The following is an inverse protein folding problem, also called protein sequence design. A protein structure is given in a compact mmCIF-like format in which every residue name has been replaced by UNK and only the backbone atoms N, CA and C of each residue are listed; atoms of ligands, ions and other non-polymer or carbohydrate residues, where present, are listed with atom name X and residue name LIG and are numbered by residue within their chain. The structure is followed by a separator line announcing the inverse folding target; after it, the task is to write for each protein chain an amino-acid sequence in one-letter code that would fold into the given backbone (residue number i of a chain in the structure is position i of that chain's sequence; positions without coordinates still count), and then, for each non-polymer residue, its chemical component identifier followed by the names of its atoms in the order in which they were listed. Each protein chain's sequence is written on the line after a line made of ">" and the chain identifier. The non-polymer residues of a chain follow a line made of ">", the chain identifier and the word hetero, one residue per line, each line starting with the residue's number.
data_IF_008892190906
#
_entry.id   IF_008892190906
#
_cell.length_a   1.000
_cell.length_b   1.000
_cell.length_c   1.000
_cell.angle_alpha   90.00
_cell.angle_beta   90.00
_cell.angle_gamma   90.00
#
_symmetry.space_group_name_H-M   'P 1'
#
loop_
_entity.id
_entity.type
_entity.pdbx_description
1 polymer ?
#
# COMPACT_ATOMS: atom_id res chain seq x y z
N UNK A 1 56.07 3.13 -29.11
CA UNK A 1 55.51 3.69 -27.68
C UNK A 1 54.76 4.78 -28.28
N UNK A 2 53.61 4.60 -28.28
CA UNK A 2 52.64 5.08 -28.49
C UNK A 2 51.42 5.62 -27.05
N UNK A 3 51.10 6.53 -26.66
CA UNK A 3 50.83 7.21 -25.56
C UNK A 3 49.08 6.74 -26.10
N UNK A 4 48.57 6.06 -25.58
CA UNK A 4 46.91 6.04 -25.54
C UNK A 4 46.61 6.65 -24.57
N UNK A 5 45.19 7.88 -24.93
CA UNK A 5 45.38 9.57 -24.34
C UNK A 5 43.64 9.23 -24.41
N UNK A 6 43.25 8.15 -24.13
CA UNK A 6 41.48 8.20 -23.59
C UNK A 6 41.22 6.79 -23.09
N UNK A 7 41.08 7.12 -22.04
CA UNK A 7 40.84 6.04 -20.66
C UNK A 7 39.67 6.63 -20.30
N UNK A 8 38.68 6.94 -20.77
CA UNK A 8 37.31 7.30 -20.39
C UNK A 8 36.12 6.45 -19.35
N UNK A 9 36.33 5.86 -18.23
CA UNK A 9 35.57 5.07 -17.79
C UNK A 9 34.12 5.52 -17.72
N UNK A 10 33.31 5.68 -18.71
CA UNK A 10 32.07 5.88 -18.27
C UNK A 10 31.42 5.15 -17.53
N UNK A 11 31.10 5.98 -16.05
CA UNK A 11 30.81 5.51 -14.59
C UNK A 11 29.49 5.11 -15.47
N UNK A 12 28.37 4.10 -15.50
CA UNK A 12 26.98 4.03 -15.47
C UNK A 12 26.98 4.82 -14.48
N UNK A 13 26.08 6.16 -14.76
CA UNK A 13 25.59 7.25 -13.53
C UNK A 13 24.19 6.90 -13.41
N UNK A 14 24.10 5.79 -12.53
CA UNK A 14 23.10 5.70 -11.47
C UNK A 14 22.58 7.03 -10.52
N UNK A 15 23.72 7.48 -10.81
CA UNK A 15 23.59 9.02 -10.34
C UNK A 15 23.11 10.45 -10.97
N UNK A 16 22.50 10.14 -11.68
CA UNK A 16 21.22 10.99 -12.40
C UNK A 16 19.86 10.47 -12.49
N UNK A 17 19.07 9.28 -12.54
CA UNK A 17 18.03 9.11 -12.25
C UNK A 17 17.81 8.92 -10.61
N UNK A 18 17.11 9.68 -10.09
CA UNK A 18 16.41 9.48 -8.93
C UNK A 18 15.65 8.93 -8.64
N UNK A 19 14.87 8.03 -7.79
CA UNK A 19 14.13 7.13 -7.58
C UNK A 19 12.71 8.57 -8.32
N UNK A 20 12.07 8.45 -9.43
CA UNK A 20 10.84 8.85 -9.91
C UNK A 20 9.52 8.49 -9.52
N UNK A 21 9.04 9.85 -8.37
CA UNK A 21 8.22 9.46 -7.80
C UNK A 21 7.06 9.53 -9.04
N UNK A 22 6.06 8.37 -8.96
CA UNK A 22 5.24 8.55 -10.39
C UNK A 22 4.23 9.23 -10.23
N UNK A 23 3.87 9.89 -11.61
CA UNK A 23 2.87 10.73 -12.03
C UNK A 23 1.64 10.33 -11.91
N UNK A 24 1.16 10.65 -10.38
CA UNK A 24 -0.50 9.48 -10.15
C UNK A 24 -1.50 10.20 -10.96
N UNK A 25 -1.73 11.09 -11.37
CA UNK A 25 -2.86 12.15 -11.38
C UNK A 25 -3.17 11.74 -13.22
N UNK A 26 -4.57 11.65 -13.49
CA UNK A 26 -4.76 10.93 -15.24
C UNK A 26 -5.54 12.07 -15.71
N UNK A 27 -6.21 13.41 -15.47
CA UNK A 27 -7.22 14.27 -15.74
C UNK A 27 -6.53 15.55 -16.16
N UNK A 28 -7.14 15.63 -17.31
CA UNK A 28 -6.37 17.14 -18.11
C UNK A 28 -7.15 18.64 -17.35
N UNK A 29 -8.24 18.44 -16.57
CA UNK A 29 -8.69 19.79 -16.28
C UNK A 29 -8.54 18.80 -14.44
N UNK A 30 -7.56 19.54 -13.65
CA UNK A 30 -7.56 19.38 -12.33
C UNK A 30 -7.66 20.70 -11.68
N UNK A 31 -8.57 20.35 -10.55
CA UNK A 31 -9.07 21.70 -9.89
C UNK A 31 -8.02 21.86 -8.73
N UNK A 32 -7.25 22.66 -8.97
CA UNK A 32 -5.72 23.01 -7.55
C UNK A 32 -6.81 23.95 -6.97
N UNK A 33 -7.05 24.41 -5.70
CA UNK A 33 -7.54 25.10 -4.97
C UNK A 33 -7.00 26.40 -5.25
N UNK A 34 -7.26 27.32 -5.09
CA UNK A 34 -6.40 28.59 -4.97
C UNK A 34 -5.67 29.06 -3.75
N UNK A 35 -4.59 28.34 -3.39
CA UNK A 35 -3.97 29.59 -1.84
C UNK A 35 -2.40 28.74 -2.10
N UNK A 36 -2.04 29.93 -1.24
CA UNK A 36 -0.46 29.08 -1.01
C UNK A 36 -0.44 28.56 0.43
N UNK A 37 0.08 27.50 0.95
CA UNK A 37 0.11 26.31 2.21
C UNK A 37 1.74 26.30 2.24
N UNK A 38 1.22 25.40 3.30
CA UNK A 38 3.23 25.58 3.90
C UNK A 38 2.79 24.50 4.48
N UNK A 39 3.87 23.52 5.02
CA UNK A 39 3.61 21.96 5.69
C UNK A 39 4.33 22.55 6.99
N UNK A 40 3.96 22.41 8.06
CA UNK A 40 3.58 22.24 9.53
C UNK A 40 4.96 22.04 9.58
N UNK A 41 5.77 22.94 11.05
CA UNK A 41 7.24 22.98 10.56
C UNK A 41 7.75 21.92 11.51
N UNK A 42 7.07 21.10 12.81
CA UNK A 42 7.60 20.87 13.27
C UNK A 42 7.13 18.60 12.93
N UNK A 43 6.79 18.76 11.35
CA UNK A 43 6.96 17.50 10.84
C UNK A 43 8.08 16.49 10.71
N UNK A 44 8.27 15.73 10.94
CA UNK A 44 9.76 14.64 10.81
C UNK A 44 10.04 14.53 9.48
N UNK A 45 11.05 14.50 8.83
CA UNK A 45 11.76 14.33 7.69
C UNK A 45 11.52 12.57 7.53
N UNK A 46 10.41 12.18 6.28
CA UNK A 46 10.33 10.88 6.08
C UNK A 46 10.97 10.54 5.08
N UNK A 47 12.21 10.93 4.07
CA UNK A 47 13.17 10.47 3.19
C UNK A 47 14.07 11.64 2.78
N UNK A 48 15.21 11.29 2.80
CA UNK A 48 16.02 12.20 1.82
C UNK A 48 16.78 11.46 0.27
N UNK A 49 16.34 12.44 -1.07
CA UNK A 49 16.51 11.90 -1.59
C UNK A 49 18.51 11.75 -2.30
N UNK A 50 18.46 10.54 -2.77
CA UNK A 50 19.85 10.43 -2.84
C UNK A 50 20.59 10.70 -3.51
N UNK A 51 20.65 11.46 -4.69
CA UNK A 51 21.28 12.05 -5.33
C UNK A 51 20.91 13.78 -4.99
N UNK A 52 19.84 14.63 -4.88
CA UNK A 52 19.16 15.85 -4.19
C UNK A 52 19.56 16.38 -2.91
N UNK A 53 20.11 14.70 -2.02
CA UNK A 53 20.16 15.38 -1.04
C UNK A 53 18.82 16.14 -0.33
N UNK A 54 18.17 16.07 -0.53
CA UNK A 54 16.81 16.82 -0.24
C UNK A 54 15.60 16.00 0.86
N UNK A 55 16.10 17.04 1.90
CA UNK A 55 14.72 16.04 2.78
C UNK A 55 13.27 16.25 2.25
N UNK A 56 12.61 15.33 2.57
CA UNK A 56 11.38 15.42 2.25
C UNK A 56 10.07 14.81 3.61
N UNK A 57 9.20 16.25 3.60
CA UNK A 57 8.33 16.03 4.98
C UNK A 57 6.47 15.15 4.63
N UNK A 58 6.60 15.09 3.28
CA UNK A 58 5.50 14.76 3.20
C UNK A 58 5.45 14.12 1.55
N UNK A 59 5.26 12.51 0.86
CA UNK A 59 5.42 12.40 -0.40
C UNK A 59 3.81 12.63 -1.55
N UNK A 60 4.38 12.42 -2.39
CA UNK A 60 3.65 12.62 -3.57
C UNK A 60 2.51 11.90 -3.28
N UNK A 61 0.72 11.68 -3.53
CA UNK A 61 -0.54 11.16 -3.51
C UNK A 61 -0.78 10.60 -1.97
N UNK A 62 0.21 11.07 -1.09
CA UNK A 62 -0.38 11.04 0.16
C UNK A 62 -1.79 11.90 0.71
N UNK A 63 -2.81 11.06 1.07
CA UNK A 63 -3.85 12.04 2.29
C UNK A 63 -3.04 13.38 2.72
N UNK A 64 -3.75 14.57 2.69
CA UNK A 64 -3.21 15.58 3.61
C UNK A 64 -4.43 16.06 4.33
N UNK A 65 -4.41 16.61 5.81
CA UNK A 65 -5.29 17.50 6.44
C UNK A 65 -4.28 19.04 6.83
N UNK A 66 -4.85 19.85 6.98
CA UNK A 66 -4.65 21.09 7.54
C UNK A 66 -4.38 21.16 9.17
N UNK A 67 -3.36 21.74 10.26
CA UNK A 67 -3.63 21.97 11.20
C UNK A 67 -4.50 23.57 11.04
N UNK A 68 -4.82 23.70 12.65
CA UNK A 68 -5.44 24.86 12.89
C UNK A 68 -5.06 26.10 12.66
N UNK A 69 -3.51 26.43 12.53
CA UNK A 69 -2.67 26.93 11.47
C UNK A 69 -2.51 27.16 10.00
N UNK A 70 -3.77 26.48 9.36
CA UNK A 70 -3.40 26.71 7.99
C UNK A 70 -2.36 25.74 7.16
N UNK A 71 -1.73 25.24 8.21
CA UNK A 71 -0.38 24.48 7.73
C UNK A 71 -1.21 22.71 7.29
N UNK A 72 -0.25 22.50 6.35
CA UNK A 72 -0.27 20.94 5.28
C UNK A 72 0.59 20.08 6.58
N UNK A 73 -0.35 18.81 6.78
CA UNK A 73 0.03 17.38 7.37
C UNK A 73 -0.43 16.30 6.62
N UNK A 74 0.37 15.29 6.90
CA UNK A 74 -0.11 14.08 6.71
C UNK A 74 -1.03 13.70 7.47
N UNK A 75 -2.39 13.13 6.75
CA UNK A 75 -3.75 12.70 7.49
C UNK A 75 -3.82 11.84 8.63
N UNK A 76 -2.14 10.82 8.69
CA UNK A 76 -2.16 10.09 9.74
C UNK A 76 -2.13 10.72 11.07
N UNK A 77 -1.77 11.86 11.15
CA UNK A 77 -2.20 12.76 12.89
C UNK A 77 -3.73 12.77 13.06
N UNK A 78 -4.49 12.91 11.77
CA UNK A 78 -6.14 12.87 12.22
C UNK A 78 -6.28 11.38 12.33
N UNK A 79 -5.95 10.82 11.60
CA UNK A 79 -6.54 9.02 11.65
C UNK A 79 -6.11 8.44 13.20
N UNK A 80 -5.07 8.63 13.65
CA UNK A 80 -4.34 8.17 15.01
C UNK A 80 -6.10 8.43 16.07
N UNK A 81 -5.81 9.83 16.00
CA UNK A 81 -7.01 10.47 16.57
C UNK A 81 -8.62 9.97 16.69
N UNK A 82 -8.10 9.48 15.24
CA UNK A 82 -10.11 8.45 15.09
C UNK A 82 -9.49 7.07 14.96
N UNK A 83 -8.64 6.41 15.58
CA UNK A 83 -8.71 5.10 15.93
C UNK A 83 -9.09 4.81 17.24
N UNK A 84 -10.48 4.00 17.22
CA UNK A 84 -11.03 3.70 18.73
C UNK A 84 -10.01 2.67 19.47
N UNK A 85 -9.16 2.90 20.50
CA UNK A 85 -8.64 2.50 21.43
C UNK A 85 -7.53 2.91 21.35
N UNK A 86 -6.96 4.03 20.46
CA UNK A 86 -5.06 4.79 20.82
C UNK A 86 -4.91 4.77 22.38
N UNK A 87 -4.09 4.54 22.87
CA UNK A 87 -3.38 4.82 24.11
C UNK A 87 -3.13 6.00 24.29
N UNK A 88 -2.95 6.42 25.51
CA UNK A 88 -2.46 8.08 25.50
C UNK A 88 -0.60 7.66 25.11
N UNK A 89 0.15 6.47 25.36
CA UNK A 89 1.01 6.23 25.29
C UNK A 89 0.89 5.99 23.54
N UNK A 90 0.54 5.68 22.80
CA UNK A 90 0.69 5.61 21.90
C UNK A 90 1.77 6.57 20.65
N UNK A 91 2.77 5.95 20.06
CA UNK A 91 3.66 7.29 19.76
C UNK A 91 3.33 7.80 18.21
N UNK A 92 3.33 9.30 18.07
CA UNK A 92 2.83 9.67 17.22
C UNK A 92 3.69 10.43 15.86
N UNK A 93 4.66 10.64 17.06
CA UNK A 93 5.93 11.65 16.09
C UNK A 93 7.27 10.79 16.59
N UNK A 94 8.22 10.28 15.93
CA UNK A 94 9.19 9.87 15.97
C UNK A 94 10.40 11.13 15.46
N UNK A 95 10.92 11.87 16.22
CA UNK A 95 12.07 12.83 15.67
C UNK A 95 13.90 11.82 15.89
N UNK A 96 14.43 11.96 14.45
CA UNK A 96 15.70 11.29 14.46
C UNK A 96 16.52 12.24 14.26
N UNK A 97 17.87 11.75 14.18
CA UNK A 97 19.18 12.81 13.93
C UNK A 97 19.11 13.62 12.39
N UNK A 98 18.60 13.31 11.98
CA UNK A 98 17.71 14.08 10.60
C UNK A 98 17.18 15.58 10.81
N UNK A 99 15.97 15.31 11.69
CA UNK A 99 15.31 16.10 12.20
C UNK A 99 15.98 17.23 13.17
N UNK A 100 17.22 16.64 13.96
CA UNK A 100 17.81 17.84 14.47
C UNK A 100 18.91 18.48 13.67
N UNK A 101 19.40 17.69 12.98
CA UNK A 101 20.66 18.17 11.66
C UNK A 101 19.89 19.18 10.83
N UNK A 102 18.13 18.97 10.22
CA UNK A 102 16.95 19.88 9.72
C UNK A 102 17.19 21.50 10.46
N UNK A 103 17.07 21.11 12.15
CA UNK A 103 16.52 22.08 13.02
C UNK A 103 15.04 21.82 12.80
N UNK A 104 15.00 20.79 12.99
CA UNK A 104 12.96 21.05 12.73
C UNK A 104 12.56 21.10 13.96
N UNK A 105 10.78 21.95 14.15
CA UNK A 105 10.57 22.53 15.33
C UNK A 105 9.73 21.29 16.34
N UNK A 106 10.17 21.12 17.65
CA UNK A 106 9.75 20.47 18.34
C UNK A 106 8.11 20.58 18.55
N UNK A 107 7.39 19.50 18.62
CA UNK A 107 5.70 20.04 18.26
C UNK A 107 5.60 19.89 20.14
N UNK A 108 6.17 20.03 20.96
CA UNK A 108 5.80 19.76 22.71
C UNK A 108 6.72 21.65 23.03
N UNK A 109 7.09 22.22 22.23
CA UNK A 109 8.14 23.15 22.97
C UNK A 109 8.35 24.11 21.90
N UNK A 110 8.27 24.17 20.81
CA UNK A 110 7.95 25.02 20.03
C UNK A 110 9.47 25.20 19.49
N UNK A 111 10.33 25.03 20.05
CA UNK A 111 12.24 25.17 19.90
C UNK A 111 12.41 23.83 19.14
N UNK A 112 13.73 24.11 18.20
CA UNK A 112 14.54 23.35 17.26
C UNK A 112 14.54 21.99 18.19
N UNK A 113 14.59 20.95 17.85
CA UNK A 113 14.56 19.43 18.62
C UNK A 113 16.07 19.28 18.59
N UNK A 114 16.61 19.15 19.52
CA UNK A 114 18.09 19.15 20.05
C UNK A 114 18.82 17.28 20.06
N UNK A 115 18.22 16.52 20.10
CA UNK A 115 17.96 15.26 20.08
C UNK A 115 16.89 14.12 19.72
N UNK A 116 17.23 13.34 19.11
CA UNK A 116 16.39 12.00 18.46
C UNK A 116 15.53 11.84 19.37
N UNK A 117 13.88 11.67 19.27
CA UNK A 117 12.92 11.54 20.63
C UNK A 117 11.85 11.30 20.00
N UNK A 118 10.76 10.20 20.63
CA UNK A 118 9.45 10.09 20.10
C UNK A 118 8.97 11.47 20.94
N UNK A 119 7.24 11.29 20.14
CA UNK A 119 6.27 12.22 21.08
C UNK A 119 4.90 10.92 20.73
N UNK A 120 4.41 11.31 22.41
CA UNK A 120 3.07 10.40 22.54
C UNK A 120 2.25 10.98 22.12
N UNK A 121 0.72 10.42 21.55
CA UNK A 121 -0.13 10.81 21.60
C UNK A 121 -0.93 11.72 22.85
N UNK A 122 -0.82 11.21 24.19
CA UNK A 122 -0.81 12.51 25.11
C UNK A 122 -0.47 13.67 24.97
N UNK A 123 1.19 13.35 24.94
CA UNK A 123 2.55 14.55 24.82
C UNK A 123 1.77 15.68 23.69
N UNK A 124 1.67 15.14 22.79
CA UNK A 124 1.10 15.66 21.70
C UNK A 124 0.22 16.61 21.83
N UNK A 125 -1.20 16.17 22.68
CA UNK A 125 -2.16 16.83 23.09
C UNK A 125 -1.83 17.99 23.66
N UNK A 126 -1.30 17.29 25.30
CA UNK A 126 -0.84 18.29 25.79
C UNK A 126 0.10 19.78 26.01
N UNK A 127 0.91 19.37 24.66
CA UNK A 127 1.75 20.79 23.89
C UNK A 127 0.79 21.37 22.96
N UNK A 128 0.06 20.92 22.48
CA UNK A 128 -0.85 21.66 21.44
C UNK A 128 -2.26 22.54 22.20
N UNK A 129 -2.40 22.22 23.26
CA UNK A 129 -3.29 22.84 24.49
C UNK A 129 -2.54 24.37 25.05
N UNK A 130 -1.37 23.63 25.60
CA UNK A 130 0.16 24.46 26.10
C UNK A 130 0.50 25.55 25.71
N UNK A 131 0.43 25.17 24.17
CA UNK A 131 0.81 26.03 23.04
C UNK A 131 -0.30 27.15 22.64
N UNK A 132 -1.10 27.22 22.94
CA UNK A 132 -2.45 27.68 22.57
C UNK A 132 -2.50 27.72 20.99
N UNK A 133 -2.45 26.04 20.58
CA UNK A 133 -2.78 25.92 19.21
C UNK A 133 -4.20 25.53 18.81
N UNK A 134 -4.72 25.27 20.29
CA UNK A 134 -6.30 24.64 20.09
C UNK A 134 -6.83 25.38 21.58
N UNK A 135 -7.75 25.68 21.60
CA UNK A 135 -8.31 26.12 22.97
C UNK A 135 -9.15 24.85 23.55
N UNK A 136 -8.92 24.71 24.63
CA UNK A 136 -10.22 23.24 25.24
C UNK A 136 -11.67 23.42 25.02
N UNK A 137 -11.97 24.90 24.57
CA UNK A 137 -13.24 25.18 24.39
C UNK A 137 -13.75 24.78 22.81
N UNK A 138 -12.24 24.76 22.01
CA UNK A 138 -12.45 24.29 20.48
C UNK A 138 -13.19 22.75 20.06
N UNK A 139 -11.68 22.26 20.76
CA UNK A 139 -12.14 20.73 21.60
C UNK A 139 -13.18 20.30 22.50
N UNK A 140 -14.06 21.56 22.39
CA UNK A 140 -15.31 20.89 23.04
C UNK A 140 -15.69 20.82 24.38
N UNK A 141 -14.28 21.08 25.04
CA UNK A 141 -14.69 21.10 26.91
C UNK A 141 -15.18 22.70 27.11
N UNK A 142 -15.25 22.20 28.60
CA UNK A 142 -16.27 23.61 29.35
C UNK A 142 -15.50 23.86 30.81
N UNK A 143 -15.11 25.36 31.39
CA UNK A 143 -14.81 25.71 32.71
C UNK A 143 -15.87 24.28 33.61
N UNK A 144 -16.66 23.78 33.38
CA UNK A 144 -17.18 22.84 34.89
C UNK A 144 -16.66 21.36 33.87
N UNK A 145 -15.84 20.73 32.98
CA UNK A 145 -15.67 19.97 32.44
C UNK A 145 -14.28 20.12 31.72
N UNK A 146 -12.93 20.61 32.23
CA UNK A 146 -12.24 20.65 31.84
C UNK A 146 -11.30 19.25 31.51
N UNK A 147 -10.23 19.55 30.31
CA UNK A 147 -9.36 18.71 29.79
C UNK A 147 -8.83 17.83 30.86
N UNK A 148 -8.68 16.68 30.48
CA UNK A 148 -7.99 15.27 31.68
C UNK A 148 -6.92 14.88 30.61
N UNK A 149 -5.63 14.58 31.32
CA UNK A 149 -4.83 13.73 31.12
C UNK A 149 -5.21 12.32 30.57
N UNK A 150 -5.99 11.48 30.81
CA UNK A 150 -6.34 10.20 31.87
C UNK A 150 -7.39 9.45 30.87
N UNK A 151 -8.52 10.16 29.92
CA UNK A 151 -9.30 10.29 29.19
C UNK A 151 -8.77 9.89 27.98
N UNK A 152 -8.99 9.21 27.24
CA UNK A 152 -8.20 8.94 25.64
C UNK A 152 -9.29 9.47 24.93
N UNK A 153 -10.34 9.07 25.15
CA UNK A 153 -11.63 10.52 24.04
C UNK A 153 -10.72 11.83 24.41
N UNK A 154 -10.83 12.28 25.14
CA UNK A 154 -10.57 13.96 25.32
C UNK A 154 -9.33 14.10 24.58
N UNK A 155 -8.11 13.70 24.71
CA UNK A 155 -6.93 13.72 24.17
C UNK A 155 -7.44 13.75 22.67
N UNK A 156 -7.86 12.41 22.41
CA UNK A 156 -8.69 12.20 20.84
C UNK A 156 -9.34 13.68 20.31
N UNK A 157 -10.04 13.97 21.06
CA UNK A 157 -10.84 14.95 20.86
C UNK A 157 -10.13 16.75 20.71
N UNK A 158 -8.72 16.64 21.68
CA UNK A 158 -8.10 17.86 21.28
C UNK A 158 -7.45 17.90 20.14
N UNK A 159 -6.88 16.44 19.61
CA UNK A 159 -6.36 16.19 18.40
C UNK A 159 -7.03 16.25 17.45
N UNK A 160 -8.20 15.68 17.04
CA UNK A 160 -9.12 16.33 15.93
C UNK A 160 -9.94 17.52 15.92
N UNK A 161 -9.78 18.42 17.08
CA UNK A 161 -9.67 19.75 16.97
C UNK A 161 -8.31 20.80 16.63
N UNK A 162 -7.24 20.46 16.57
CA UNK A 162 -6.07 20.71 16.02
C UNK A 162 -6.10 20.16 14.09
N UNK A 163 -6.43 19.08 13.82
CA UNK A 163 -6.14 18.72 12.60
C UNK A 163 -7.25 18.59 11.95
N UNK A 164 -7.67 18.97 11.04
CA UNK A 164 -9.11 19.00 9.99
C UNK A 164 -9.07 17.51 9.43
N UNK A 165 -10.55 17.47 9.05
CA UNK A 165 -10.51 16.22 8.21
C UNK A 165 -9.63 16.10 6.63
N UNK A 166 -9.73 15.28 5.98
CA UNK A 166 -8.62 15.37 4.87
C UNK A 166 -9.06 16.90 4.26
N UNK A 167 -8.53 17.13 3.37
CA UNK A 167 -8.50 18.49 2.28
C UNK A 167 -8.29 17.87 1.05
N UNK A 168 -7.48 17.04 1.16
CA UNK A 168 -7.14 15.97 -0.53
C UNK A 168 -5.92 15.29 -0.55
N UNK A 169 -4.90 15.28 -1.51
CA UNK A 169 -3.99 14.79 -1.95
C UNK A 169 -2.66 15.86 -2.08
N UNK A 170 -1.97 15.28 -1.75
CA UNK A 170 -0.04 15.99 -2.10
C UNK A 170 -0.34 15.81 -3.26
N UNK A 171 -0.08 17.16 -4.11
CA UNK A 171 0.45 17.18 -5.62
C UNK A 171 1.79 16.18 -5.80
N UNK A 172 3.16 16.66 -4.87
CA UNK A 172 4.17 16.68 -5.24
C UNK A 172 4.97 16.40 -3.98
N UNK A 173 6.15 15.55 -3.90
CA UNK A 173 6.95 15.75 -2.57
C UNK A 173 7.08 17.04 -2.11
N UNK A 174 6.86 17.14 -0.66
CA UNK A 174 7.00 18.35 -0.34
C UNK A 174 8.22 18.14 0.99
N UNK A 175 8.94 19.39 0.83
CA UNK A 175 10.10 19.51 1.39
C UNK A 175 10.10 19.64 2.75
N UNK A 176 10.67 19.42 3.28
CA UNK A 176 11.11 20.23 4.91
C UNK A 176 11.32 21.47 5.09
N UNK A 177 10.68 22.19 5.67
CA UNK A 177 10.55 23.96 5.96
C UNK A 177 10.90 24.23 6.85
N UNK A 178 11.94 25.54 6.82
CA UNK A 178 12.48 26.00 7.76
C UNK A 178 11.69 26.71 8.62
N UNK A 179 10.30 27.13 8.14
CA UNK A 179 9.35 28.17 8.71
C UNK A 179 9.55 29.63 8.29
N UNK A 180 8.35 30.72 8.56
CA UNK A 180 8.52 31.66 8.08
C UNK A 180 8.96 32.79 9.42
N UNK A 181 10.18 32.21 10.04
CA UNK A 181 10.64 33.04 10.68
C UNK A 181 11.94 33.71 10.52
N UNK A 182 12.49 34.88 10.18
CA UNK A 182 13.98 34.71 9.49
C UNK A 182 14.98 34.51 10.35
N UNK A 183 14.91 34.26 11.70
CA UNK A 183 16.14 33.79 12.27
C UNK A 183 15.72 32.25 12.78
N UNK A 184 14.81 31.41 12.41
CA UNK A 184 14.87 30.40 11.93
C UNK A 184 15.32 29.95 11.00
N UNK A 185 15.36 30.42 9.65
CA UNK A 185 16.09 30.31 8.43
C UNK A 185 17.14 29.82 8.36
N UNK A 186 17.01 28.29 8.78
CA UNK A 186 18.49 27.76 8.17
C UNK A 186 19.40 28.12 6.80
N UNK A 187 18.59 28.16 5.55
CA UNK A 187 18.75 28.21 4.38
C UNK A 187 18.53 29.89 4.47
N UNK A 188 19.55 30.60 3.86
CA UNK A 188 19.61 32.08 3.66
C UNK A 188 18.96 32.05 2.48
N UNK A 189 17.38 32.81 2.07
CA UNK A 189 17.13 32.71 1.00
C UNK A 189 16.83 32.05 -0.47
N UNK A 190 16.69 30.55 -0.21
CA UNK A 190 16.85 29.55 -1.47
C UNK A 190 15.63 28.35 -0.89
N UNK A 191 14.77 29.01 -0.99
CA UNK A 191 13.27 28.53 -0.79
C UNK A 191 12.94 27.33 -2.57
N UNK A 192 13.49 26.11 -2.27
CA UNK A 192 13.32 25.15 -3.35
C UNK A 192 11.90 24.89 -3.40
N UNK A 193 11.02 24.98 -3.21
CA UNK A 193 9.11 24.94 -3.08
C UNK A 193 8.93 26.37 -2.52
N UNK A 194 8.42 27.31 -3.33
CA UNK A 194 7.90 28.01 -3.12
C UNK A 194 6.27 27.85 -2.90
N UNK A 195 5.42 26.67 -3.28
CA UNK A 195 4.05 26.47 -3.23
C UNK A 195 4.13 25.30 -3.14
N UNK A 196 3.23 25.19 -1.88
CA UNK A 196 2.96 23.56 -1.83
C UNK A 196 1.48 23.58 -2.81
N UNK A 197 0.98 22.72 -2.88
CA UNK A 197 -0.34 22.06 -3.58
C UNK A 197 -0.88 20.71 -3.13
N UNK A 198 -2.34 20.41 -3.23
CA UNK A 198 -3.26 19.62 -3.18
C UNK A 198 -3.62 19.41 -4.20
N UNK A 199 -4.30 18.24 -4.52
CA UNK A 199 -5.66 18.14 -5.35
C UNK A 199 -6.98 17.83 -4.52
N UNK A 200 -7.52 18.33 -5.37
CA UNK A 200 -9.43 18.17 -5.27
C UNK A 200 -10.29 17.16 -6.25
N UNK A 201 -10.82 16.72 -6.36
CA UNK A 201 -11.85 16.19 -7.21
C UNK A 201 -11.07 15.63 -8.42
N UNK A 202 -10.19 14.59 -8.13
CA UNK A 202 -9.21 14.02 -9.17
C UNK A 202 -9.20 12.48 -9.13
N UNK A 203 -9.06 12.45 -10.02
CA UNK A 203 -8.99 10.71 -10.44
C UNK A 203 -7.39 10.55 -10.42
N UNK A 204 -7.44 9.17 -9.41
CA UNK A 204 -5.89 8.89 -8.96
C UNK A 204 -5.59 7.40 -9.78
N UNK A 205 -4.59 7.21 -10.23
CA UNK A 205 -4.52 5.47 -10.26
C UNK A 205 -3.34 5.52 -9.33
N UNK A 206 -3.49 4.38 -8.20
CA UNK A 206 -2.64 3.75 -7.06
C UNK A 206 -2.32 2.64 -7.54
N UNK A 207 -1.36 2.05 -7.15
CA UNK A 207 -1.12 0.65 -6.87
C UNK A 207 -1.38 -0.01 -5.88
N UNK A 208 -1.94 -1.03 -5.66
CA UNK A 208 -2.08 -1.86 -4.87
C UNK A 208 -1.31 -2.79 -3.97
N UNK A 209 -1.21 -2.55 -2.59
CA UNK A 209 -0.16 -3.15 -1.72
C UNK A 209 -0.64 -4.73 -1.36
N UNK A 210 -0.21 -6.10 -1.72
CA UNK A 210 -0.15 -6.89 -1.06
C UNK A 210 0.37 -6.85 0.34
N UNK A 211 -0.61 -8.08 1.06
CA UNK A 211 -0.82 -8.20 2.25
C UNK A 211 0.07 -8.87 2.58
N UNK A 212 1.10 -8.89 3.55
CA UNK A 212 2.05 -9.84 4.33
C UNK A 212 2.06 -10.24 5.59
N UNK A 213 0.92 -10.99 6.31
CA UNK A 213 1.24 -10.84 8.01
C UNK A 213 1.87 -12.97 7.89
N UNK A 214 3.05 -12.57 8.79
CA UNK A 214 3.83 -13.36 9.42
C UNK A 214 3.50 -14.09 10.44
N UNK A 215 3.29 -15.36 11.13
CA UNK A 215 2.59 -16.30 12.30
C UNK A 215 3.39 -16.03 13.17
N UNK A 216 3.96 -14.55 13.61
CA UNK A 216 4.49 -14.06 14.93
C UNK A 216 4.60 -12.94 15.07
N UNK A 217 4.13 -11.77 14.98
CA UNK A 217 4.15 -9.97 15.13
C UNK A 217 5.41 -9.70 15.62
N UNK A 218 5.92 -9.01 14.45
CA UNK A 218 6.60 -7.96 14.24
C UNK A 218 7.10 -7.56 12.44
N UNK A 219 6.65 -6.47 11.91
CA UNK A 219 6.90 -6.21 10.89
C UNK A 219 8.42 -6.38 10.54
N UNK A 220 9.34 -7.00 10.23
CA UNK A 220 10.20 -6.74 9.24
C UNK A 220 10.09 -8.00 7.95
N UNK A 221 9.31 -7.17 7.15
CA UNK A 221 9.96 -7.76 5.33
C UNK A 221 9.46 -9.11 4.93
N UNK A 222 8.85 -8.73 3.71
CA UNK A 222 8.94 -10.06 2.63
C UNK A 222 7.52 -11.23 3.27
N UNK A 223 6.68 -11.16 3.61
CA UNK A 223 6.51 -12.64 4.23
C UNK A 223 5.34 -13.26 3.49
N UNK A 224 5.37 -14.36 2.42
CA UNK A 224 4.11 -14.53 1.38
C UNK A 224 2.77 -15.24 2.18
N UNK A 225 2.15 -15.38 2.01
CA UNK A 225 0.96 -15.88 2.91
C UNK A 225 1.20 -17.56 2.31
N UNK A 226 0.96 -18.47 3.40
CA UNK A 226 1.65 -19.40 3.45
C UNK A 226 0.34 -20.50 4.17
N UNK A 227 -0.18 -21.43 3.06
CA UNK A 227 -1.32 -22.84 3.64
C UNK A 227 -0.17 -23.48 3.79
N UNK A 228 -0.10 -24.20 5.21
CA UNK A 228 0.34 -25.29 5.96
C UNK A 228 -0.26 -26.51 5.23
N UNK A 229 0.99 -27.41 5.36
CA UNK A 229 0.48 -28.75 5.02
C UNK A 229 -0.27 -29.52 5.94
N UNK A 230 -0.50 -28.94 7.70
CA UNK A 230 -1.04 -29.47 8.64
C UNK A 230 -2.55 -28.58 8.55
N UNK A 231 -2.73 -27.47 7.75
CA UNK A 231 -4.13 -26.76 7.71
C UNK A 231 -4.85 -27.10 6.82
N UNK A 232 -3.90 -27.74 5.48
CA UNK A 232 -5.02 -28.27 4.25
C UNK A 232 -5.14 -29.93 5.05
N UNK A 233 -6.45 -29.81 5.99
CA UNK A 233 -7.28 -30.56 5.67
C UNK A 233 -8.02 -30.36 4.23
N UNK A 234 -7.56 -31.02 3.26
CA UNK A 234 -8.23 -31.08 2.08
C UNK A 234 -9.60 -31.18 1.74
N UNK A 235 -10.29 -30.88 2.40
CA UNK A 235 -11.67 -30.91 2.60
C UNK A 235 -12.21 -30.54 1.04
N UNK A 236 -12.70 -31.81 0.69
CA UNK A 236 -13.33 -31.62 -0.45
C UNK A 236 -15.34 -30.67 -0.46
N UNK A 237 -14.79 -29.73 -0.82
CA UNK A 237 -16.00 -28.55 -1.06
C UNK A 237 -17.81 -29.74 -0.88
N UNK A 238 -18.46 -29.60 0.08
CA UNK A 238 -19.86 -30.12 -0.37
C UNK A 238 -20.85 -29.47 -0.16
N UNK A 239 -21.67 -28.82 -1.06
CA UNK A 239 -23.13 -27.96 -0.41
C UNK A 239 -23.76 -28.46 0.33
N UNK A 240 -24.16 -29.50 0.27
CA UNK A 240 -24.90 -30.82 0.70
C UNK A 240 -24.64 -30.94 2.69
N UNK A 241 -23.56 -31.11 2.33
CA UNK A 241 -23.37 -31.44 4.21
C UNK A 241 -22.12 -30.99 5.00
N UNK A 242 -21.31 -29.69 4.31
CA UNK A 242 -20.35 -29.06 4.97
C UNK A 242 -20.44 -27.87 5.88
N UNK A 243 -21.71 -27.47 5.39
CA UNK A 243 -22.09 -26.03 6.06
C UNK A 243 -21.29 -24.85 4.92
N UNK A 244 -20.70 -25.55 3.59
CA UNK A 244 -20.32 -24.11 2.85
C UNK A 244 -20.77 -23.35 2.02
N UNK A 245 -22.14 -23.30 2.95
CA UNK A 245 -22.87 -22.28 1.46
C UNK A 245 -23.01 -23.48 0.30
N UNK A 246 -23.60 -22.53 -0.58
CA UNK A 246 -24.46 -22.48 -1.99
C UNK A 246 -23.58 -21.76 -2.95
N UNK A 247 -22.77 -21.38 -2.39
CA UNK A 247 -21.91 -20.54 -3.67
C UNK A 247 -20.46 -20.43 -2.88
N UNK A 248 -19.67 -21.25 -4.40
CA UNK A 248 -17.97 -20.73 -3.96
C UNK A 248 -17.31 -19.99 -4.76
N UNK A 249 -16.08 -19.42 -3.86
CA UNK A 249 -16.21 -20.09 -2.48
C UNK A 249 -16.87 -18.82 -1.77
N UNK A 250 -17.20 -19.48 -0.04
CA UNK A 250 -18.63 -19.07 0.48
C UNK A 250 -17.90 -17.46 0.92
N UNK A 251 -18.74 -16.35 0.49
CA UNK A 251 -18.35 -15.34 0.92
C UNK A 251 -18.17 -14.80 1.94
N UNK A 252 -19.15 -15.34 3.12
CA UNK A 252 -19.51 -14.74 3.94
C UNK A 252 -19.05 -15.68 5.18
N UNK A 253 -18.51 -16.95 5.30
CA UNK A 253 -18.27 -17.88 6.17
C UNK A 253 -16.66 -17.34 7.10
N UNK A 254 -15.93 -16.60 7.68
CA UNK A 254 -14.84 -16.78 8.14
C UNK A 254 -14.40 -17.79 8.74
N UNK A 255 -15.36 -19.04 8.58
CA UNK A 255 -14.96 -20.52 9.24
C UNK A 255 -15.02 -21.53 8.84
N UNK A 256 -15.37 -21.07 6.94
CA UNK A 256 -14.39 -22.58 5.70
C UNK A 256 -12.91 -23.14 6.11
N UNK A 257 -12.93 -24.03 5.81
CA UNK A 257 -11.32 -24.93 6.08
C UNK A 257 -10.31 -23.57 5.00
N UNK A 258 -9.53 -23.65 5.11
CA UNK A 258 -8.18 -23.40 4.28
C UNK A 258 -7.74 -24.46 3.47
N UNK A 259 -7.54 -24.18 2.13
CA UNK A 259 -7.33 -25.17 1.17
C UNK A 259 -8.83 -26.08 1.06
N UNK A 260 -9.70 -25.58 0.63
CA UNK A 260 -11.00 -26.41 0.07
C UNK A 260 -10.77 -27.11 -1.48
N UNK A 261 -10.98 -28.56 -1.40
CA UNK A 261 -10.53 -28.69 -3.02
C UNK A 261 -11.96 -28.69 -3.71
N UNK A 262 -12.18 -28.58 -4.93
CA UNK A 262 -12.50 -29.08 -6.24
C UNK A 262 -12.67 -29.90 -6.89
N UNK A 263 -13.31 -31.42 -7.47
CA UNK A 263 -13.20 -32.09 -8.01
C UNK A 263 -13.60 -31.38 -9.35
N UNK A 264 -12.43 -31.79 -10.78
CA UNK A 264 -13.38 -31.75 -11.99
C UNK A 264 -15.08 -31.72 -12.04
N UNK A 265 -15.69 -32.26 -11.77
CA UNK A 265 -17.17 -32.15 -11.64
C UNK A 265 -17.80 -31.42 -11.06
N UNK A 266 -16.98 -30.63 -9.60
CA UNK A 266 -17.23 -29.37 -9.34
C UNK A 266 -16.76 -28.37 -9.81
N UNK A 267 -15.77 -27.96 -10.62
CA UNK A 267 -15.55 -27.28 -11.28
C UNK A 267 -16.51 -27.08 -12.67
N UNK A 268 -16.39 -27.96 -13.24
CA UNK A 268 -17.55 -27.86 -14.26
C UNK A 268 -18.98 -27.55 -14.13
N UNK A 269 -19.34 -27.87 -12.61
CA UNK A 269 -20.62 -27.01 -12.44
C UNK A 269 -20.47 -25.70 -12.44
N UNK A 270 -19.67 -24.76 -12.00
CA UNK A 270 -18.94 -23.50 -11.54
C UNK A 270 -19.44 -23.06 -13.00
N UNK A 271 -20.09 -21.73 -13.59
CA UNK A 271 -20.82 -21.38 -14.96
C UNK A 271 -19.40 -20.68 -15.33
N UNK A 272 -18.07 -20.35 -14.32
CA UNK A 272 -17.08 -19.84 -14.74
C UNK A 272 -15.87 -20.65 -15.18
N UNK A 273 -16.31 -21.76 -15.02
CA UNK A 273 -14.78 -22.93 -15.35
C UNK A 273 -15.82 -24.23 -16.17
N UNK A 274 -17.04 -23.97 -16.34
CA UNK A 274 -17.97 -24.96 -17.17
C UNK A 274 -17.93 -25.18 -18.59
N UNK A 275 -17.23 -24.48 -19.12
CA UNK A 275 -16.38 -24.18 -20.75
C UNK A 275 -15.19 -24.47 -20.82
N UNK A 276 -14.42 -24.52 -20.09
CA UNK A 276 -12.63 -24.80 -19.85
C UNK A 276 -12.87 -26.44 -19.34
N UNK A 277 -13.41 -26.70 -18.22
CA UNK A 277 -13.06 -28.23 -17.54
C UNK A 277 -14.64 -28.97 -18.08
N UNK A 278 -14.19 -30.24 -18.61
CA UNK A 278 -15.19 -31.17 -18.48
C UNK A 278 -15.99 -32.22 -17.21
N UNK A 279 -16.75 -32.99 -17.17
CA UNK A 279 -16.82 -33.68 -15.91
C UNK A 279 -15.58 -35.32 -15.92
N UNK A 280 -15.39 -35.30 -15.22
CA UNK A 280 -14.42 -36.16 -15.03
C UNK A 280 -12.51 -36.10 -15.48
N UNK A 281 -12.33 -34.55 -16.44
CA UNK A 281 -11.30 -34.20 -15.82
C UNK A 281 -9.91 -34.41 -15.17
N UNK A 282 -9.28 -34.72 -15.55
CA UNK A 282 -7.52 -34.57 -14.69
C UNK A 282 -7.37 -33.77 -14.17
N UNK A 283 -8.34 -32.91 -13.09
CA UNK A 283 -8.15 -31.59 -12.77
C UNK A 283 -8.77 -31.37 -11.66
N UNK A 284 -8.16 -30.56 -10.71
CA UNK A 284 -8.46 -30.31 -8.91
C UNK A 284 -8.38 -28.93 -8.96
N UNK A 285 -9.65 -28.64 -8.70
CA UNK A 285 -8.97 -26.18 -8.11
C UNK A 285 -9.14 -26.49 -6.67
N UNK A 286 -7.88 -25.90 -6.02
CA UNK A 286 -7.79 -25.73 -4.62
C UNK A 286 -8.06 -24.01 -4.55
N UNK A 287 -8.91 -24.18 -3.39
CA UNK A 287 -9.78 -22.44 -3.39
C UNK A 287 -8.68 -21.88 -2.05
N UNK A 288 -7.88 -20.89 -2.26
CA UNK A 288 -7.14 -19.80 -1.67
C UNK A 288 -8.52 -19.38 -0.64
N UNK A 289 -7.88 -18.87 0.71
CA UNK A 289 -8.27 -18.25 1.81
C UNK A 289 -8.93 -17.19 1.10
N UNK A 290 -8.14 -16.20 0.17
CA UNK A 290 -7.87 -15.03 0.37
C UNK A 290 -8.61 -14.70 -1.53
N UNK A 291 -9.63 -13.59 -1.98
CA UNK A 291 -10.00 -13.11 -3.27
C UNK A 291 -10.44 -11.75 -3.33
N UNK A 292 -9.60 -11.50 -4.28
CA UNK A 292 -8.61 -11.96 -4.95
C UNK A 292 -7.43 -12.22 -4.63
N UNK A 293 -6.27 -12.58 -5.56
CA UNK A 293 -4.95 -13.01 -4.96
C UNK A 293 -4.06 -12.72 -6.18
N UNK A 294 -2.89 -11.78 -5.86
CA UNK A 294 -1.75 -11.27 -6.64
C UNK A 294 -1.53 -13.10 -7.81
N UNK A 295 -1.43 -11.99 -8.93
CA UNK A 295 -1.14 -13.04 -9.98
C UNK A 295 0.43 -13.53 -9.69
N UNK A 296 1.01 -14.43 -10.20
CA UNK A 296 2.61 -14.98 -10.26
C UNK A 296 3.30 -14.31 -10.98
N UNK A 297 4.45 -13.80 -10.60
CA UNK A 297 4.95 -12.50 -11.12
C UNK A 297 6.62 -12.89 -10.26
N UNK A 298 7.30 -12.39 -10.95
CA UNK A 298 8.65 -12.19 -10.34
C UNK A 298 8.43 -11.13 -9.25
N UNK A 299 7.64 -10.71 -8.77
CA UNK A 299 7.29 -9.80 -7.79
C UNK A 299 6.48 -10.05 -6.43
N UNK A 300 5.29 -11.20 -7.14
CA UNK A 300 4.04 -11.87 -6.43
C UNK A 300 4.49 -13.41 -7.00
N UNK A 301 5.82 -13.93 -6.66
CA UNK A 301 6.05 -14.81 -7.12
C UNK A 301 5.25 -16.44 -5.71
N UNK A 302 4.32 -17.05 -6.55
CA UNK A 302 3.99 -18.09 -6.18
C UNK A 302 4.38 -19.53 -6.05
N UNK A 303 4.73 -20.43 -5.12
CA UNK A 303 4.99 -22.01 -5.54
C UNK A 303 4.56 -22.37 -4.29
N UNK A 304 4.65 -23.91 -4.13
CA UNK A 304 4.21 -25.11 -3.37
C UNK A 304 5.22 -25.53 -2.44
N UNK A 305 6.33 -25.25 -2.49
CA UNK A 305 8.10 -25.75 -1.95
C UNK A 305 7.60 -27.32 -2.59
N UNK A 306 6.77 -28.08 -3.04
CA UNK A 306 6.88 -29.69 -3.17
C UNK A 306 7.19 -29.24 -4.94
N UNK A 307 6.65 -30.25 -6.06
CA UNK A 307 6.60 -30.11 -7.48
C UNK A 307 5.56 -30.57 -7.98
N UNK A 308 4.36 -30.08 -7.03
CA UNK A 308 3.42 -30.02 -7.92
C UNK A 308 2.70 -28.81 -8.64
N UNK A 309 3.39 -27.43 -8.44
CA UNK A 309 2.89 -26.08 -8.98
C UNK A 309 4.53 -26.11 -10.02
N UNK A 310 4.60 -26.92 -10.99
CA UNK A 310 6.25 -26.65 -11.30
C UNK A 310 6.01 -25.49 -13.17
N UNK A 311 4.95 -25.56 -13.64
CA UNK A 311 4.78 -24.71 -14.50
C UNK A 311 3.51 -24.57 -14.71
N UNK A 312 3.72 -23.15 -13.93
CA UNK A 312 2.52 -22.25 -14.59
C UNK A 312 1.83 -22.36 -16.25
N UNK A 313 0.33 -22.14 -16.59
CA UNK A 313 0.05 -22.09 -17.39
C UNK A 313 -0.99 -20.70 -17.93
N UNK A 314 -1.01 -20.44 -19.29
CA UNK A 314 -1.80 -19.25 -19.34
C UNK A 314 -3.23 -19.54 -19.26
N UNK A 315 -3.84 -20.92 -19.36
CA UNK A 315 -5.12 -21.32 -19.65
C UNK A 315 -5.75 -22.74 -18.86
N UNK A 316 -6.46 -22.81 -18.82
CA UNK A 316 -7.11 -24.26 -17.98
C UNK A 316 -7.09 -25.46 -18.80
N UNK A 317 -7.32 -25.52 -20.55
CA UNK A 317 -7.39 -26.06 -21.23
C UNK A 317 -5.50 -26.71 -21.82
N UNK A 318 -4.59 -25.93 -21.37
CA UNK A 318 -3.10 -26.64 -21.12
C UNK A 318 -2.77 -27.04 -20.03
N UNK A 319 -3.56 -27.27 -18.98
CA UNK A 319 -2.77 -28.07 -17.73
C UNK A 319 -3.53 -29.82 -18.11
N UNK A 320 -1.73 -29.97 -18.80
CA UNK A 320 -2.35 -31.32 -19.34
C UNK A 320 -1.34 -32.80 -19.09
N UNK A 321 -0.62 -32.35 -18.16
CA UNK A 321 0.66 -33.38 -17.28
C UNK A 321 0.88 -32.78 -15.90
N UNK A 322 1.42 -33.90 -15.16
CA UNK A 322 2.18 -33.34 -13.87
C UNK A 322 2.38 -31.79 -13.78
N UNK A 323 2.17 -31.41 -12.72
CA UNK A 323 2.83 -30.22 -12.33
C UNK A 323 2.60 -29.16 -13.07
N UNK A 324 1.82 -28.97 -14.30
CA UNK A 324 1.31 -28.34 -14.87
C UNK A 324 -0.53 -27.47 -13.78
N UNK A 325 -0.05 -26.17 -14.07
CA UNK A 325 -0.98 -25.74 -12.96
C UNK A 325 -1.84 -24.07 -13.69
N UNK A 326 -2.55 -23.74 -13.62
CA UNK A 326 -3.13 -22.67 -13.80
C UNK A 326 -3.56 -21.87 -12.49
N UNK A 327 -3.78 -20.72 -12.40
CA UNK A 327 -4.22 -19.86 -11.26
C UNK A 327 -5.09 -18.84 -12.16
N UNK A 328 -6.28 -18.65 -11.20
CA UNK A 328 -7.94 -17.80 -11.47
C UNK A 328 -7.23 -16.35 -10.12
N UNK A 329 -6.93 -16.00 -10.79
CA UNK A 329 -6.55 -14.49 -9.39
C UNK A 329 -8.05 -13.70 -9.10
N UNK A 330 -8.65 -13.19 -9.53
CA UNK A 330 -10.18 -12.76 -9.18
C UNK A 330 -10.89 -13.97 -7.89
N UNK A 331 -10.90 -15.27 -8.56
CA UNK A 331 -11.50 -15.84 -7.60
C UNK A 331 -10.72 -16.56 -6.52
N UNK A 332 -9.70 -16.71 -6.71
CA UNK A 332 -8.11 -17.41 -5.82
C UNK A 332 -8.38 -18.77 -5.76
N UNK A 333 -8.35 -19.40 -7.21
CA UNK A 333 -8.53 -20.94 -6.95
C UNK A 333 -7.30 -20.80 -8.00
N UNK A 334 -6.65 -22.23 -7.60
CA UNK A 334 -5.76 -22.87 -8.41
C UNK A 334 -6.27 -24.20 -9.15
N UNK A 335 -6.37 -24.22 -10.01
CA UNK A 335 -6.27 -25.33 -10.87
C UNK A 335 -4.83 -26.16 -11.38
N UNK A 336 -4.70 -27.58 -10.78
CA UNK A 336 -3.75 -27.95 -11.13
C UNK A 336 -4.37 -29.64 -11.87
N UNK A 337 -3.15 -29.87 -12.51
CA UNK A 337 -3.33 -31.69 -12.89
C UNK A 337 -3.06 -32.43 -12.19
N UNK A 338 -3.90 -33.62 -12.04
CA UNK A 338 -4.05 -34.73 -11.14
C UNK A 338 -4.01 -36.09 -11.80
N UNK A 339 -3.40 -37.09 -11.66
CA UNK A 339 -3.67 -38.22 -12.49
C UNK A 339 -4.75 -39.00 -12.02
N UNK A 340 -5.31 -39.59 -12.59
CA UNK A 340 -6.56 -40.58 -12.40
C UNK A 340 -8.01 -39.61 -12.39
N UNK A 341 -8.00 -38.12 -12.23
CA UNK A 341 -8.98 -37.86 -12.29
C UNK A 341 -10.39 -37.86 -11.42
N UNK A 342 -10.96 -36.40 -10.92
CA UNK A 342 -11.78 -36.22 -9.94
C UNK A 342 -11.87 -36.92 -8.61
N UNK A 343 -10.39 -36.89 -8.49
CA UNK A 343 -9.71 -37.22 -6.80
C UNK A 343 -9.61 -36.91 -6.02
N UNK A 344 -9.99 -35.92 -4.53
CA UNK A 344 -9.98 -34.75 -3.90
C UNK A 344 -8.24 -35.05 -2.94
N UNK A 345 -7.26 -35.82 -4.00
CA UNK A 345 -6.09 -36.01 -2.98
C UNK A 345 -4.82 -35.64 -4.48
N UNK A 346 -4.70 -34.04 -4.30
CA UNK A 346 -3.85 -33.26 -4.78
C UNK A 346 -2.59 -33.72 -3.05
N UNK A 347 -1.21 -34.48 -3.19
CA UNK A 347 -0.91 -35.14 -2.31
C UNK A 347 0.48 -33.28 -2.24
N UNK A 348 -0.43 -32.79 -1.86
CA UNK A 348 0.71 -31.36 -1.37
C UNK A 348 1.77 -31.91 0.02
N UNK A 349 3.27 -32.05 -0.12
CA UNK A 349 3.60 -32.49 0.65
C UNK A 349 4.15 -31.06 1.55
N UNK A 350 4.08 -29.84 1.27
CA UNK A 350 4.55 -28.61 1.21
C UNK A 350 3.59 -27.42 1.33
N UNK A 351 4.34 -26.54 1.75
CA UNK A 351 3.01 -25.47 2.16
C UNK A 351 3.06 -23.94 0.43
N UNK A 352 1.49 -24.33 0.34
CA UNK A 352 1.47 -22.74 -1.11
C UNK A 352 1.64 -21.70 -0.34
N UNK A 353 2.70 -20.91 -0.67
CA UNK A 353 3.13 -19.74 -0.84
C UNK A 353 2.77 -18.83 -1.90
N UNK A 354 1.46 -18.07 -1.39
CA UNK A 354 1.42 -16.80 -2.56
C UNK A 354 1.31 -15.84 -1.73
N UNK A 355 0.64 -14.10 -2.55
CA UNK A 355 0.25 -13.41 -2.21
C UNK A 355 -1.07 -12.21 -2.29
N UNK A 356 -1.36 -12.11 -1.63
CA UNK A 356 -3.26 -11.36 -1.32
C UNK A 356 -3.34 -9.92 -0.92
N UNK A 357 -4.43 -9.40 -1.17
CA UNK A 357 -4.34 -7.92 -1.58
C UNK A 357 -5.65 -7.79 0.44
N UNK A 358 -4.86 -8.25 1.38
CA UNK A 358 -5.70 -7.87 2.50
C UNK A 358 -5.21 -6.73 3.44
N UNK A 359 -7.00 -6.43 4.28
CA UNK A 359 -5.77 -5.09 4.44
C UNK A 359 -7.19 -5.46 5.42
N UNK A 360 -6.28 -4.97 7.30
CA UNK A 360 -7.54 -4.64 8.00
C UNK A 360 -7.55 -3.18 8.73
N UNK A 361 -8.31 -2.70 8.98
CA UNK A 361 -8.49 -0.87 8.63
C UNK A 361 -7.68 -0.48 10.56
N UNK A 362 -7.12 -1.44 10.82
CA UNK A 362 -6.25 -1.03 12.07
C UNK A 362 -4.85 -1.32 11.56
N UNK A 363 -4.22 -2.19 10.30
CA UNK A 363 -2.81 -2.55 9.97
C UNK A 363 -3.07 -2.25 8.83
N UNK A 364 -1.98 -0.80 8.45
CA UNK A 364 -1.60 -0.65 7.28
C UNK A 364 -0.95 -1.82 6.85
N UNK A 365 -0.63 -1.91 5.58
CA UNK A 365 0.35 -2.87 5.07
C UNK A 365 1.93 -2.47 4.69
N UNK A 366 1.94 -0.61 4.77
CA UNK A 366 3.06 0.19 4.33
C UNK A 366 4.02 -0.07 5.23
N UNK A 367 5.49 -0.34 4.97
CA UNK A 367 6.77 -0.37 5.55
C UNK A 367 7.09 1.24 5.86
N UNK A 368 6.25 1.93 5.15
CA UNK A 368 7.18 2.91 4.98
C UNK A 368 6.12 4.55 4.80
N UNK A 369 6.18 6.03 5.24
CA UNK A 369 5.07 7.01 4.73
C UNK A 369 5.62 7.64 3.44
N UNK A 370 6.65 7.05 3.01
CA UNK A 370 8.00 7.67 1.57
C UNK A 370 6.35 7.31 0.53
N UNK A 371 5.84 5.98 0.28
CA UNK A 371 4.83 5.50 -0.85
C UNK A 371 3.84 5.70 -1.07
N UNK A 372 2.90 6.06 -1.94
CA UNK A 372 1.76 6.00 -1.79
C UNK A 372 1.11 4.53 -2.59
N UNK A 373 -0.29 4.26 -1.64
CA UNK A 373 -0.56 2.55 -2.55
C UNK A 373 -1.61 2.46 -1.78
N UNK A 374 -2.64 1.70 -2.00
CA UNK A 374 -3.81 1.28 -1.96
C UNK A 374 -3.58 -0.06 -0.98
N UNK A 375 -4.26 -0.31 0.12
CA UNK A 375 -4.33 -1.38 0.97
C UNK A 375 -5.53 -2.02 1.12
N UNK A 376 -5.50 -3.15 1.22
CA UNK A 376 -6.41 -4.04 0.71
C UNK A 376 -6.95 -4.54 -0.59
N UNK A 377 -8.35 -4.85 -0.14
CA UNK A 377 -8.95 -5.11 -1.72
C UNK A 377 -9.97 -4.01 -2.41
N UNK A 378 -9.53 -3.36 -2.96
CA UNK A 378 -10.22 -2.28 -3.71
C UNK A 378 -11.58 -2.90 -4.79
N UNK A 379 -12.56 -3.05 -4.03
CA UNK A 379 -13.61 -2.68 -4.90
C UNK A 379 -14.59 -2.07 -5.90
N UNK A 380 -15.01 -1.96 -6.86
CA UNK A 380 -15.20 -1.11 -7.84
C UNK A 380 -16.61 -0.70 -6.72
N UNK A 381 -17.11 0.80 -6.54
CA UNK A 381 -18.14 1.51 -5.50
C UNK A 381 -18.03 1.47 -4.76
N UNK A 382 -16.74 1.07 -3.50
CA UNK A 382 -16.59 1.18 -2.36
C UNK A 382 -16.13 2.74 -1.91
N UNK A 383 -16.09 3.16 -0.85
CA UNK A 383 -15.92 4.32 -0.67
C UNK A 383 -14.50 4.50 -0.15
N UNK A 384 -13.57 5.56 -0.27
CA UNK A 384 -12.08 4.79 0.29
C UNK A 384 -11.76 5.70 1.29
N UNK A 385 -11.29 5.36 2.17
CA UNK A 385 -10.44 6.30 3.43
C UNK A 385 -9.15 6.53 3.13
N UNK A 386 -8.15 6.72 4.58
CA UNK A 386 -7.06 6.28 4.73
C UNK A 386 -6.15 6.15 6.03
N UNK A 387 -5.61 5.22 5.91
CA UNK A 387 -4.34 4.48 7.09
C UNK A 387 -3.54 5.65 7.83
N UNK A 388 -2.83 4.70 8.86
CA UNK A 388 -1.87 5.41 10.09
C UNK A 388 -0.90 5.64 8.98
N UNK A 389 -0.16 5.84 7.87
CA UNK A 389 0.46 6.11 6.81
C UNK A 389 0.30 7.09 5.65
N UNK A 390 -1.10 7.59 5.66
CA UNK A 390 -1.84 8.09 5.06
C UNK A 390 -2.10 7.91 3.62
N UNK A 391 -2.03 6.27 3.63
CA UNK A 391 -2.28 5.24 2.49
C UNK A 391 -3.97 5.21 1.95
N UNK A 392 -4.27 4.91 1.29
CA UNK A 392 -5.46 4.62 0.64
C UNK A 392 -5.70 3.31 1.11
N UNK A 393 -7.26 3.07 1.94
CA UNK A 393 -7.97 1.88 2.03
C UNK A 393 -9.23 2.08 2.08
N UNK A 394 -9.56 0.48 1.65
CA UNK A 394 -11.32 0.31 1.49
C UNK A 394 -11.99 0.98 3.07
N UNK A 395 -13.10 1.98 3.22
CA UNK A 395 -13.82 2.00 4.30
C UNK A 395 -15.24 0.85 4.65
N UNK A 396 -14.53 0.72 5.67
CA UNK A 396 -15.17 -0.73 6.32
C UNK A 396 -16.53 -0.49 7.24
N UNK A 397 -16.32 0.69 7.49
CA UNK A 397 -17.56 1.37 8.15
C UNK A 397 -18.20 2.94 7.92
N UNK A 398 -19.46 3.14 8.80
CA UNK A 398 -19.89 4.43 8.26
C UNK A 398 -19.52 5.67 8.86
N UNK A 399 -18.48 5.94 9.71
CA UNK A 399 -18.09 6.41 10.62
C UNK A 399 -16.67 7.03 10.41
N UNK A 400 -16.27 6.53 9.02
CA UNK A 400 -14.63 6.61 8.63
C UNK A 400 -14.91 8.58 8.03
N UNK A 401 -13.70 8.65 8.05
CA UNK A 401 -13.78 10.02 6.85
C UNK A 401 -13.54 9.45 5.40
N UNK A 402 -14.96 9.78 4.60
CA UNK A 402 -14.54 9.46 3.10
C UNK A 402 -13.77 10.20 2.41
N UNK A 403 -12.77 9.89 1.55
CA UNK A 403 -11.69 10.96 0.83
C UNK A 403 -12.12 10.64 -0.70
N UNK A 404 -13.03 9.65 -0.81
CA UNK A 404 -13.27 9.34 -1.96
C UNK A 404 -13.97 7.85 -2.62
N UNK A 405 -13.74 7.64 -3.82
CA UNK A 405 -14.43 5.98 -3.98
C UNK A 405 -13.51 5.24 -5.13
N UNK A 406 -13.32 3.81 -5.08
CA UNK A 406 -12.96 3.21 -5.76
C UNK A 406 -14.01 3.26 -7.21
N UNK A 407 -12.91 3.73 -8.71
CA UNK A 407 -13.99 3.96 -9.59
C UNK A 407 -13.64 2.02 -10.22
N UNK A 408 -12.80 1.68 -10.09
CA UNK A 408 -12.33 0.44 -10.76
C UNK A 408 -10.68 -0.45 -10.25
N UNK A 409 -10.72 -1.57 -10.99
CA UNK A 409 -9.34 -1.78 -10.54
C UNK A 409 -8.86 -1.98 -11.67
N UNK A 410 -7.36 -2.05 -12.47
CA UNK A 410 -6.85 -2.76 -13.56
C UNK A 410 -5.73 -3.66 -13.49
N UNK A 411 -5.45 -4.92 -13.50
CA UNK A 411 -4.47 -5.59 -13.68
C UNK A 411 -3.33 -5.18 -14.40
N UNK A 412 -2.24 -5.19 -14.29
CA UNK A 412 -0.91 -5.32 -15.29
C UNK A 412 0.05 -6.42 -15.08
N UNK A 413 0.89 -6.68 -15.68
CA UNK A 413 0.79 -6.14 -17.22
C UNK A 413 -0.04 -6.02 -18.07
N UNK A 414 -0.90 -4.80 -18.69
CA UNK A 414 -1.44 -5.02 -19.86
C UNK A 414 -0.29 -5.83 -21.16
N UNK A 415 -1.09 -6.43 -21.80
CA UNK A 415 -0.23 -7.49 -22.91
C UNK A 415 0.35 -7.00 -24.21
N UNK A 416 1.00 -5.78 -23.61
CA UNK A 416 1.16 -4.93 -24.48
C UNK A 416 3.00 -5.43 -24.58
N UNK A 417 3.62 -5.87 -23.59
CA UNK A 417 4.71 -6.45 -23.97
C UNK A 417 5.46 -7.18 -24.95
N UNK A 418 3.81 -8.07 -25.83
CA UNK A 418 4.06 -9.11 -26.37
C UNK A 418 4.17 -8.52 -27.92
N UNK A 419 3.52 -6.89 -27.83
CA UNK A 419 3.77 -6.27 -28.90
C UNK A 419 4.79 -5.09 -28.81
N UNK A 420 5.80 -5.36 -28.00
CA UNK A 420 6.89 -4.10 -27.57
C UNK A 420 7.58 -5.11 -28.10
N UNK A 421 8.56 -5.14 -29.30
CA UNK A 421 9.85 -6.25 -30.08
C UNK A 421 10.84 -5.65 -29.24
N UNK A 422 11.68 -5.52 -28.41
CA UNK A 422 13.03 -5.20 -28.41
C UNK A 422 14.26 -5.77 -29.16
N UNK A 423 14.64 -5.01 -29.78
CA UNK A 423 15.85 -5.57 -30.44
C UNK A 423 16.80 -6.22 -30.02
N UNK A 424 17.05 -6.68 -28.45
CA UNK A 424 18.19 -6.71 -27.75
C UNK A 424 17.53 -7.63 -26.58
N UNK A 425 17.41 -8.68 -26.93
CA UNK A 425 17.09 -10.13 -25.97
C UNK A 425 19.06 -10.55 -25.72
N UNK A 426 18.76 -10.52 -24.15
CA UNK A 426 19.91 -11.48 -23.50
C UNK A 426 20.54 -10.72 -22.24
N UNK A 427 21.20 -11.57 -21.45
CA UNK A 427 21.05 -11.53 -20.28
C UNK A 427 22.21 -10.62 -20.00
N UNK A 428 22.99 -10.53 -20.51
CA UNK A 428 24.00 -8.96 -20.60
C UNK A 428 23.93 -7.99 -20.45
N UNK A 429 22.43 -7.50 -20.98
CA UNK A 429 22.28 -6.15 -20.34
C UNK A 429 20.96 -5.95 -19.14
N UNK A 430 22.03 -5.08 -18.23
CA UNK A 430 21.16 -4.73 -17.33
C UNK A 430 20.09 -3.70 -17.37
N UNK A 431 19.10 -3.93 -16.87
CA UNK A 431 17.35 -3.05 -16.50
C UNK A 431 17.84 -1.80 -17.21
N UNK A 432 18.30 -1.02 -16.75
CA UNK A 432 18.88 0.10 -17.26
C UNK A 432 19.51 0.63 -18.84
N UNK A 433 19.78 -1.05 -19.48
CA UNK A 433 20.35 -0.52 -21.14
C UNK A 433 18.41 -0.96 -21.95
N UNK A 434 17.74 -1.72 -20.75
CA UNK A 434 16.42 -2.12 -21.41
C UNK A 434 15.46 -1.31 -21.96
N UNK A 435 14.80 -1.00 -23.11
CA UNK A 435 13.23 0.01 -23.18
C UNK A 435 12.79 0.04 -22.32
N UNK A 436 11.88 1.50 -22.00
CA UNK A 436 10.98 1.75 -20.84
C UNK A 436 10.09 0.82 -20.39
N UNK A 437 9.54 0.05 -21.59
CA UNK A 437 8.63 -1.06 -21.08
C UNK A 437 8.76 -2.78 -20.71
N UNK A 438 10.52 -2.56 -21.39
CA UNK A 438 10.86 -4.46 -21.23
C UNK A 438 11.94 -4.07 -19.29
N UNK A 439 12.66 -3.02 -19.10
CA UNK A 439 12.88 -2.62 -17.89
C UNK A 439 12.10 -3.26 -16.51
N UNK A 440 10.74 -3.00 -17.21
CA UNK A 440 9.79 -2.81 -16.39
C UNK A 440 8.85 -3.83 -16.22
N UNK A 441 9.29 -4.80 -17.11
CA UNK A 441 8.41 -6.19 -17.43
C UNK A 441 7.39 -5.73 -17.83
N UNK A 442 6.77 -4.66 -18.52
CA UNK A 442 5.55 -4.50 -19.21
C UNK A 442 4.68 -3.80 -18.39
N UNK A 443 5.22 -3.30 -16.49
CA UNK A 443 4.52 -2.62 -15.91
C UNK A 443 4.52 -0.93 -15.87
N UNK A 444 3.62 -0.45 -15.44
CA UNK A 444 3.44 1.13 -15.80
C UNK A 444 4.64 1.79 -14.48
N UNK A 445 5.01 2.57 -14.48
CA UNK A 445 6.17 3.49 -13.48
C UNK A 445 5.27 3.54 -12.58
N UNK A 446 3.84 3.56 -12.80
CA UNK A 446 3.08 4.04 -11.46
C UNK A 446 3.45 3.29 -10.43
N UNK A 447 3.86 1.47 -10.61
CA UNK A 447 3.83 0.47 -9.88
C UNK A 447 5.49 -0.16 -9.62
N UNK A 448 6.00 0.66 -10.09
CA UNK A 448 7.91 0.64 -9.39
C UNK A 448 8.19 1.34 -8.46
N UNK A 449 7.66 1.03 -7.34
CA UNK A 449 8.50 1.00 -5.95
C UNK A 449 9.71 0.41 -5.74
N UNK A 450 10.60 1.27 -5.58
CA UNK A 450 12.05 0.46 -5.41
C UNK A 450 11.87 -0.65 -4.32
N UNK A 451 11.54 -0.19 -3.38
CA UNK A 451 11.49 -0.59 -1.72
C UNK A 451 9.85 -1.24 -1.39
N UNK A 452 9.08 -1.00 -1.79
CA UNK A 452 8.03 -1.92 -1.47
C UNK A 452 7.54 -3.06 -2.72
N UNK A 453 7.46 -4.13 -2.33
CA UNK A 453 6.42 -5.06 -3.16
C UNK A 453 4.71 -4.60 -3.51
N UNK A 454 4.93 -3.85 -4.75
CA UNK A 454 3.69 -3.24 -5.46
C UNK A 454 3.31 -4.66 -6.31
N UNK A 455 2.18 -4.89 -6.20
CA UNK A 455 1.52 -6.05 -7.33
C UNK A 455 0.82 -5.98 -8.62
N UNK A 456 0.20 -6.99 -9.00
CA UNK A 456 0.07 -6.44 -10.55
C UNK A 456 -1.81 -5.74 -10.39
N UNK A 457 -1.70 -4.98 -9.16
CA UNK A 457 -3.10 -4.48 -9.75
C UNK A 457 -3.07 -3.15 -8.95
N UNK A 458 -3.60 -2.07 -9.82
CA UNK A 458 -3.98 -1.28 -9.40
C UNK A 458 -5.21 -0.43 -9.42
N UNK A 459 -5.57 0.31 -7.94
CA UNK A 459 -6.77 1.02 -7.97
C UNK A 459 -6.80 2.61 -8.41
N UNK A 460 -8.10 2.55 -9.06
CA UNK A 460 -8.57 3.99 -9.68
C UNK A 460 -9.98 4.62 -8.71
N UNK A 461 -9.24 5.32 -7.94
CA UNK A 461 -9.35 6.12 -7.10
C UNK A 461 -10.23 7.52 -7.56
N UNK A 462 -11.33 8.18 -7.78
CA UNK A 462 -11.59 9.23 -7.39
C UNK A 462 -11.66 9.86 -6.04
N UNK A 463 -11.21 10.83 -5.64
CA UNK A 463 -10.95 11.58 -4.98
C UNK A 463 -11.54 12.70 -4.40
N UNK A 464 -13.00 13.30 -3.96
CA UNK A 464 -13.79 14.27 -3.60
C UNK A 464 -13.40 14.63 -1.71
N UNK A 465 -12.59 15.17 -2.03
CA UNK A 465 -12.53 15.36 -0.62
C UNK A 465 -13.10 16.89 -0.44
#
# INVERSE_FOLDING_TARGET
>A
MTVKRFSGSFKTRTDILDNITPNNVVQPNVSVPAGEWKPANWLPVIWQGEASQDNFVISSGKVVCMTKQGEIVPARYRFIAMTPGAAATDVVITYSALDVAQGTIDIETGVAVTAAKTVTFLEMAVAVLARGLVSEHDAGFSNTDPFTTTDSTEIADVLQAYVSAPVGVAAYDVYAWAGDAPGALNFANYQKQHLVQFFTDVQMQVPVHVSHTDPTNNFTGNAAETITAAQASYVAWNPATGGHGSQFPCPNAMATPVGLLLTATQLNSLTRYSADVAVGDNLVGIALPHAPVASNTTRTPMGDGSAALVRQKSSIAKVTQDGDWYLDPDVGVIIAFETDGDAPALAFTANITYSAYVSTATNSCAASERYVHFSGNPRPGTHVTYDRYSNFIACESTNNEIIGRCLGTIRQPKGLLDRTRTAWEGSSFDKTAQMPGTATAGYTDLITLTDEVASDLVALINVKA
#
